data_IF_795576425980
#
_entry.id   IF_795576425980
#
_cell.length_a   1.000
_cell.length_b   1.000
_cell.length_c   1.000
_cell.angle_alpha   90.00
_cell.angle_beta   90.00
_cell.angle_gamma   90.00
#
_symmetry.space_group_name_H-M   'P 1'
#
loop_
_entity.id
_entity.type
_entity.pdbx_description
1 polymer ?
#
# COMPACT_ATOMS: atom_id res chain seq x y z
N UNK A 1 -16.10 -26.85 10.75
CA UNK A 1 -14.69 -26.94 10.72
C UNK A 1 -14.50 -26.11 11.97
N UNK A 2 -13.15 -27.17 13.01
CA UNK A 2 -12.84 -26.51 14.02
C UNK A 2 -12.18 -25.17 13.95
N UNK A 3 -12.05 -24.26 14.54
CA UNK A 3 -10.94 -22.69 14.13
C UNK A 3 -9.90 -23.38 15.15
N UNK A 4 -9.79 -24.24 16.25
CA UNK A 4 -9.17 -24.59 17.37
C UNK A 4 -7.58 -25.28 16.09
N UNK A 5 -7.72 -25.78 14.89
CA UNK A 5 -6.92 -25.86 13.95
C UNK A 5 -5.96 -25.36 13.24
N UNK A 6 -6.19 -24.11 13.21
CA UNK A 6 -5.75 -22.89 12.45
C UNK A 6 -4.87 -22.07 13.44
N UNK A 7 -4.66 -22.69 14.22
CA UNK A 7 -3.25 -22.30 15.78
C UNK A 7 -2.27 -23.47 15.36
N UNK A 8 -2.74 -24.33 14.65
CA UNK A 8 -1.52 -25.74 14.61
C UNK A 8 -0.82 -24.91 13.09
N UNK A 9 -0.80 -24.07 12.33
CA UNK A 9 0.42 -24.06 10.98
C UNK A 9 1.29 -23.11 11.64
N UNK A 10 2.48 -24.04 11.72
CA UNK A 10 3.68 -23.21 11.61
C UNK A 10 4.39 -21.86 11.22
N UNK A 11 4.09 -20.77 11.75
CA UNK A 11 4.60 -19.30 11.49
C UNK A 11 6.61 -19.52 11.19
N UNK A 12 6.64 -19.36 10.06
CA UNK A 12 8.26 -19.15 9.74
C UNK A 12 8.95 -17.93 8.89
N UNK A 13 9.88 -18.02 8.86
CA UNK A 13 10.50 -16.86 8.23
C UNK A 13 11.08 -17.57 6.99
N UNK A 14 11.37 -17.29 5.62
CA UNK A 14 12.01 -18.04 4.72
C UNK A 14 11.39 -19.30 3.99
N UNK A 15 10.09 -19.28 4.54
CA UNK A 15 9.42 -20.48 3.84
C UNK A 15 8.00 -19.92 2.88
N UNK A 16 7.80 -20.55 1.45
CA UNK A 16 6.68 -20.31 0.86
C UNK A 16 5.32 -19.89 1.80
N UNK A 17 4.92 -18.81 1.31
CA UNK A 17 3.76 -18.16 1.81
C UNK A 17 2.93 -19.48 1.64
N UNK A 18 2.36 -20.51 0.87
CA UNK A 18 1.70 -21.67 0.63
C UNK A 18 1.79 -22.43 1.99
N UNK A 19 2.60 -22.61 2.75
CA UNK A 19 3.24 -23.61 3.86
C UNK A 19 2.64 -22.72 5.30
N UNK A 20 2.50 -21.41 5.11
CA UNK A 20 2.24 -20.98 6.40
C UNK A 20 0.93 -20.06 6.50
N UNK A 21 0.41 -19.92 5.45
CA UNK A 21 -0.90 -19.49 5.15
C UNK A 21 -2.33 -19.92 5.70
N UNK A 22 -3.43 -19.56 5.87
CA UNK A 22 -4.21 -20.53 6.07
C UNK A 22 -5.23 -19.95 4.61
N UNK A 23 -6.25 -21.22 4.43
CA UNK A 23 -6.58 -21.36 2.81
C UNK A 23 -7.03 -19.81 2.42
N UNK A 24 -7.44 -19.05 2.95
CA UNK A 24 -8.08 -17.92 2.40
C UNK A 24 -7.98 -16.59 3.87
N UNK A 25 -6.08 -16.54 4.17
CA UNK A 25 -6.00 -16.04 5.11
C UNK A 25 -4.21 -15.68 5.26
N UNK A 26 -4.22 -14.37 6.20
CA UNK A 26 -3.31 -14.16 6.42
C UNK A 26 -3.03 -14.88 7.76
N UNK A 27 -1.46 -15.16 8.00
CA UNK A 27 -1.32 -15.44 9.49
C UNK A 27 -1.30 -14.99 10.68
N UNK A 28 -2.47 -15.49 11.52
CA UNK A 28 -3.15 -14.62 12.83
C UNK A 28 -1.64 -13.27 13.40
N UNK A 29 -0.47 -14.24 13.57
CA UNK A 29 0.74 -13.53 13.48
C UNK A 29 0.99 -12.20 13.36
N UNK A 30 1.00 -12.61 11.77
CA UNK A 30 1.43 -11.64 10.75
C UNK A 30 0.15 -10.31 10.53
N UNK A 31 -0.93 -11.03 10.66
CA UNK A 31 -2.01 -9.87 11.05
C UNK A 31 -1.97 -9.04 12.59
N UNK A 32 -1.66 -9.59 13.10
CA UNK A 32 -1.22 -8.95 14.71
C UNK A 32 -0.53 -8.24 14.58
N UNK A 33 0.79 -8.82 14.15
CA UNK A 33 2.30 -7.26 13.68
C UNK A 33 1.88 -6.16 12.68
N UNK A 34 0.49 -6.43 11.76
CA UNK A 34 -0.07 -5.13 11.19
C UNK A 34 -0.46 -4.12 12.09
N UNK A 35 -1.16 -4.82 12.97
CA UNK A 35 -2.34 -4.05 13.77
C UNK A 35 -1.43 -3.35 14.82
N UNK A 36 -0.48 -3.97 15.38
CA UNK A 36 0.04 -3.82 16.68
C UNK A 36 1.09 -2.56 15.55
N UNK A 37 1.81 -2.28 14.76
CA UNK A 37 2.35 -1.63 13.71
C UNK A 37 1.52 -0.37 13.51
N UNK A 38 0.06 -0.35 13.40
CA UNK A 38 -0.59 0.86 13.24
C UNK A 38 -0.76 1.39 14.65
N UNK A 39 -1.29 0.66 15.24
CA UNK A 39 -1.23 1.09 16.55
C UNK A 39 0.13 1.87 16.86
N UNK A 40 1.09 1.40 17.00
CA UNK A 40 2.27 1.93 17.52
C UNK A 40 2.91 3.47 16.63
N UNK A 41 2.64 3.65 15.46
CA UNK A 41 2.04 4.91 14.66
C UNK A 41 1.43 5.43 14.91
N UNK A 42 -0.07 5.18 14.78
CA UNK A 42 -0.96 6.45 15.45
C UNK A 42 -0.73 7.13 17.00
N UNK A 43 -0.13 6.15 18.00
CA UNK A 43 0.36 6.63 19.05
C UNK A 43 1.68 7.27 18.76
N UNK A 44 2.53 7.53 17.55
CA UNK A 44 3.54 8.36 17.69
C UNK A 44 3.60 9.48 17.81
N UNK A 45 4.25 10.51 17.50
CA UNK A 45 4.05 11.75 17.57
C UNK A 45 4.57 12.51 16.03
N UNK A 46 5.69 11.81 15.49
CA UNK A 46 6.42 12.03 14.43
C UNK A 46 5.79 11.72 13.32
N UNK A 47 5.66 12.29 12.24
CA UNK A 47 4.64 11.85 10.56
C UNK A 47 5.53 10.65 10.04
N UNK A 48 5.11 9.53 9.67
CA UNK A 48 5.68 8.15 9.22
C UNK A 48 6.88 8.29 8.06
N UNK A 49 6.85 9.73 7.40
CA UNK A 49 8.08 10.17 6.11
C UNK A 49 9.53 10.27 7.79
N UNK A 50 9.24 10.59 8.39
CA UNK A 50 10.19 10.69 9.62
C UNK A 50 10.55 10.16 10.38
N UNK A 51 9.81 8.85 11.00
CA UNK A 51 10.03 7.49 11.24
C UNK A 51 10.87 6.65 10.50
N UNK A 52 10.61 6.44 8.93
CA UNK A 52 11.25 5.82 8.22
C UNK A 52 12.70 5.87 7.67
N UNK A 53 12.96 7.41 8.09
CA UNK A 53 14.37 8.23 8.06
C UNK A 53 15.12 8.28 9.06
N UNK A 54 14.94 7.42 10.45
CA UNK A 54 15.47 7.65 11.50
C UNK A 54 16.34 6.62 11.43
N UNK A 55 18.35 6.93 11.58
CA UNK A 55 19.37 6.17 10.88
C UNK A 55 19.27 4.94 12.24
N UNK A 56 19.03 5.18 13.39
CA UNK A 56 19.06 4.09 14.42
C UNK A 56 18.18 2.70 13.72
N UNK A 57 19.20 1.96 14.10
CA UNK A 57 18.24 0.70 13.21
C UNK A 57 18.21 -0.40 14.37
N UNK A 58 16.86 -0.85 14.87
CA UNK A 58 16.70 -1.82 16.03
C UNK A 58 16.85 -3.00 15.85
N UNK A 59 18.17 -3.26 15.55
CA UNK A 59 18.42 -4.80 15.49
C UNK A 59 18.48 -5.82 15.98
N UNK A 60 18.84 -5.69 17.32
CA UNK A 60 18.65 -6.07 18.66
C UNK A 60 17.38 -6.43 19.31
N UNK A 61 16.67 -4.78 18.71
CA UNK A 61 15.22 -5.24 19.28
C UNK A 61 14.06 -6.01 18.29
N UNK A 62 14.76 -5.96 17.13
CA UNK A 62 13.95 -6.64 16.28
C UNK A 62 14.00 -8.23 16.07
N UNK A 63 15.54 -8.45 16.38
CA UNK A 63 15.37 -10.02 16.49
C UNK A 63 14.54 -10.50 17.52
N UNK A 64 14.82 -9.74 18.51
CA UNK A 64 14.08 -10.12 19.74
C UNK A 64 12.72 -10.20 19.61
N UNK A 65 11.85 -9.21 18.59
CA UNK A 65 10.63 -9.06 18.28
C UNK A 65 10.14 -10.20 17.23
N UNK A 66 11.13 -10.95 16.68
CA UNK A 66 11.03 -12.12 15.32
C UNK A 66 11.08 -13.21 16.61
N UNK A 67 11.77 -13.09 17.56
CA UNK A 67 11.55 -14.45 18.38
C UNK A 67 10.27 -14.25 19.14
N UNK A 68 10.34 -13.04 19.44
CA UNK A 68 8.10 -13.33 20.28
C UNK A 68 7.55 -13.79 19.35
N UNK A 69 7.60 -12.79 18.12
CA UNK A 69 6.41 -13.70 17.08
C UNK A 69 6.69 -14.71 16.70
N UNK A 70 7.85 -15.55 16.75
CA UNK A 70 7.71 -16.76 16.57
C UNK A 70 7.92 -17.86 17.42
N UNK A 71 7.90 -17.47 19.28
CA UNK A 71 7.56 -18.31 20.36
C UNK A 71 5.78 -18.50 20.39
N UNK A 72 5.00 -17.58 19.16
CA UNK A 72 3.81 -17.35 18.98
C UNK A 72 3.08 -16.34 20.70
N UNK A 73 3.82 -15.59 21.04
CA UNK A 73 3.36 -14.08 21.99
C UNK A 73 2.99 -13.57 21.03
N UNK A 74 1.91 -12.92 21.49
CA UNK A 74 1.10 -11.87 21.17
C UNK A 74 1.04 -10.79 21.48
N UNK A 75 1.30 -10.65 22.55
CA UNK A 75 1.68 -9.69 22.91
C UNK A 75 2.93 -9.13 23.15
N UNK A 76 3.50 -7.51 22.83
CA UNK A 76 4.78 -7.12 22.50
C UNK A 76 4.86 -6.29 24.04
N UNK A 77 6.22 -6.07 23.93
CA UNK A 77 6.77 -4.76 25.01
C UNK A 77 6.35 -3.61 24.80
N UNK A 78 5.55 -2.89 25.70
CA UNK A 78 5.09 -1.47 25.13
C UNK A 78 5.93 -0.21 24.41
N UNK A 79 7.43 -0.29 24.74
CA UNK A 79 8.17 0.23 24.65
C UNK A 79 9.07 0.44 22.86
N UNK A 80 8.68 -0.75 22.28
CA UNK A 80 9.17 -1.04 20.97
C UNK A 80 8.56 0.06 19.78
N UNK A 81 9.51 0.98 19.00
CA UNK A 81 9.44 1.81 18.30
C UNK A 81 8.87 1.64 17.00
N UNK A 82 7.59 2.17 16.64
CA UNK A 82 7.46 1.77 15.53
C UNK A 82 8.21 1.27 14.15
N UNK A 83 9.30 1.92 13.67
CA UNK A 83 10.16 1.45 12.81
C UNK A 83 10.55 0.13 13.05
N UNK A 84 10.67 -0.46 14.58
CA UNK A 84 10.98 -1.88 14.59
C UNK A 84 10.19 -3.14 13.83
N UNK A 85 8.91 -2.93 14.31
CA UNK A 85 7.61 -3.37 13.28
C UNK A 85 7.56 -3.38 12.10
N UNK A 86 7.90 -2.09 11.30
CA UNK A 86 7.84 -2.09 10.03
C UNK A 86 9.28 -2.35 9.43
N UNK A 87 10.52 -2.75 10.23
CA UNK A 87 11.62 -3.48 9.79
C UNK A 87 11.21 -4.98 9.70
N UNK A 88 10.91 -5.16 10.91
CA UNK A 88 9.75 -7.02 10.77
C UNK A 88 9.27 -7.57 10.13
N UNK A 89 8.04 -6.55 9.09
CA UNK A 89 7.27 -6.76 8.11
C UNK A 89 8.36 -6.87 6.94
N UNK A 90 8.98 -5.98 6.79
CA UNK A 90 10.18 -5.65 5.47
C UNK A 90 11.05 -7.24 5.61
N UNK A 91 11.63 -7.48 6.86
CA UNK A 91 12.25 -8.36 7.09
C UNK A 91 11.46 -9.98 6.44
N UNK A 92 10.34 -10.10 7.11
CA UNK A 92 9.76 -11.30 6.67
C UNK A 92 9.50 -10.79 4.84
N UNK A 93 9.15 -9.93 4.35
CA UNK A 93 8.73 -9.86 3.39
C UNK A 93 10.47 -10.32 2.35
N UNK A 94 11.26 -9.73 2.64
CA UNK A 94 12.69 -9.81 1.81
C UNK A 94 13.21 -10.88 2.11
N UNK A 95 12.87 -12.21 3.04
CA UNK A 95 13.19 -13.54 3.34
C UNK A 95 12.36 -14.57 2.18
N UNK A 96 11.47 -14.48 2.16
CA UNK A 96 10.56 -15.44 0.84
C UNK A 96 11.17 -15.89 0.13
N UNK A 97 11.27 -17.29 -0.22
CA UNK A 97 12.00 -17.88 -1.39
C UNK A 97 11.68 -17.34 -2.49
N UNK A 98 10.76 -16.73 -3.07
CA UNK A 98 9.95 -15.89 -4.11
C UNK A 98 9.48 -14.87 -3.76
N UNK A 99 9.94 -13.45 -4.34
CA UNK A 99 9.64 -12.14 -4.04
C UNK A 99 7.89 -12.26 -4.24
N UNK A 100 7.32 -11.55 -3.46
CA UNK A 100 5.98 -10.97 -3.09
C UNK A 100 5.29 -10.86 -4.86
N UNK A 101 5.83 -10.19 -5.56
CA UNK A 101 5.77 -10.10 -7.09
C UNK A 101 6.67 -10.47 -7.69
N UNK A 102 6.35 -12.18 -7.96
CA UNK A 102 7.19 -13.35 -8.50
C UNK A 102 7.14 -12.67 -9.95
N UNK A 103 8.39 -13.18 -10.36
CA UNK A 103 8.50 -12.83 -11.82
C UNK A 103 7.66 -13.96 -13.11
N UNK A 104 8.51 -15.17 -11.85
CA UNK A 104 7.90 -16.64 -12.54
C UNK A 104 6.92 -17.37 -11.42
N UNK A 105 5.30 -18.05 -12.08
CA UNK A 105 5.13 -18.98 -11.09
C UNK A 105 3.64 -19.95 -12.06
N UNK A 106 4.27 -21.44 -11.65
CA UNK A 106 3.43 -22.17 -12.50
C UNK A 106 2.96 -22.03 -13.99
N UNK A 107 4.37 -21.61 -14.66
CA UNK A 107 4.55 -21.80 -15.69
C UNK A 107 4.47 -20.07 -16.46
N UNK A 108 4.16 -19.41 -15.77
CA UNK A 108 3.77 -17.91 -16.11
C UNK A 108 4.86 -17.30 -16.13
N UNK A 109 4.55 -16.57 -16.68
CA UNK A 109 5.86 -15.45 -16.99
C UNK A 109 5.30 -13.62 -16.18
N UNK A 110 5.68 -13.07 -15.51
CA UNK A 110 4.93 -12.04 -14.85
C UNK A 110 5.35 -10.51 -15.11
N UNK A 111 5.44 -9.70 -16.28
CA UNK A 111 6.06 -8.82 -16.63
C UNK A 111 6.07 -7.18 -15.81
N UNK A 112 6.34 -7.10 -14.44
CA UNK A 112 6.17 -6.59 -14.12
C UNK A 112 6.97 -5.16 -14.02
N UNK A 113 8.54 -5.77 -14.71
CA UNK A 113 9.16 -4.26 -15.23
C UNK A 113 8.39 -3.40 -16.79
N UNK A 114 7.58 -4.07 -17.15
CA UNK A 114 6.84 -3.40 -18.38
C UNK A 114 5.60 -2.57 -17.72
N UNK A 115 4.76 -3.05 -16.52
CA UNK A 115 3.51 -2.70 -16.35
C UNK A 115 4.25 -1.67 -15.15
N UNK A 116 5.76 -1.48 -14.33
CA UNK A 116 6.46 -0.59 -13.87
C UNK A 116 6.46 0.77 -14.69
N UNK A 117 7.11 0.40 -15.65
CA UNK A 117 7.45 1.10 -17.02
C UNK A 117 6.19 1.97 -17.58
N UNK A 118 5.31 1.16 -17.56
CA UNK A 118 3.54 2.51 -17.48
C UNK A 118 3.37 2.97 -16.65
N UNK A 119 3.34 2.58 -15.51
CA UNK A 119 2.80 3.31 -14.75
C UNK A 119 3.69 4.70 -14.39
N UNK A 120 5.03 4.77 -14.90
CA UNK A 120 5.85 5.92 -15.24
C UNK A 120 5.50 7.03 -16.02
N UNK A 121 4.77 6.18 -17.21
CA UNK A 121 4.23 7.00 -18.10
C UNK A 121 2.70 7.74 -18.02
N UNK A 122 2.06 6.91 -17.51
CA UNK A 122 0.11 7.04 -16.55
C UNK A 122 0.40 7.21 -15.65
N UNK A 123 -0.08 8.22 -15.19
CA UNK A 123 -0.76 8.10 -13.64
C UNK A 123 -2.04 7.69 -13.60
N UNK A 124 -3.03 7.62 -14.37
CA UNK A 124 -4.10 7.07 -14.42
C UNK A 124 -4.31 6.75 -15.42
N UNK A 125 -4.97 5.32 -15.81
CA UNK A 125 -5.37 4.66 -16.82
C UNK A 125 -5.83 3.29 -16.59
N UNK A 126 -7.88 3.29 -17.43
CA UNK A 126 -8.19 2.04 -16.84
C UNK A 126 -8.05 0.72 -17.68
N UNK A 127 -6.94 0.78 -18.50
CA UNK A 127 -6.56 -0.27 -19.51
C UNK A 127 -5.24 -0.86 -18.43
N UNK A 128 -4.39 0.04 -17.85
CA UNK A 128 -3.36 0.35 -17.01
C UNK A 128 -3.66 -0.76 -15.61
N UNK A 129 -5.20 0.04 -14.74
CA UNK A 129 -5.86 -0.40 -14.13
C UNK A 129 -5.93 -2.43 -13.76
N UNK A 130 -6.57 -2.23 -15.24
CA UNK A 130 -7.34 -3.81 -15.68
C UNK A 130 -5.77 -4.20 -15.86
N UNK A 131 -4.54 -4.71 -16.56
CA UNK A 131 -3.85 -5.18 -16.42
C UNK A 131 -2.94 -5.49 -15.09
N UNK A 132 -3.03 -4.62 -14.43
CA UNK A 132 -2.45 -4.59 -13.14
C UNK A 132 -3.06 -5.80 -12.52
N UNK A 133 -4.43 -5.55 -12.47
CA UNK A 133 -5.44 -6.22 -12.05
C UNK A 133 -5.53 -7.76 -12.03
N UNK A 134 -5.36 -8.16 -13.37
CA UNK A 134 -5.30 -9.30 -13.97
C UNK A 134 -4.13 -10.02 -13.94
N UNK A 135 -2.47 -9.54 -13.81
CA UNK A 135 -1.59 -9.93 -13.27
C UNK A 135 -1.33 -10.34 -11.54
N UNK A 136 -1.69 -9.17 -10.94
CA UNK A 136 -2.36 -9.56 -9.14
C UNK A 136 -2.78 -10.80 -9.74
N UNK A 137 -4.16 -11.14 -10.22
CA UNK A 137 -5.00 -11.94 -9.55
C UNK A 137 -4.14 -13.63 -9.90
N UNK A 138 -3.61 -13.57 -11.14
CA UNK A 138 -2.93 -14.41 -11.82
C UNK A 138 -2.01 -15.06 -10.35
N UNK A 139 -1.29 -14.32 -9.55
CA UNK A 139 -0.35 -14.71 -8.82
C UNK A 139 -0.91 -16.16 -7.55
N UNK A 140 -0.14 -16.88 -7.24
CA UNK A 140 -0.72 -18.09 -5.86
C UNK A 140 -1.57 -17.01 -4.59
N UNK A 141 -2.25 -18.00 -4.50
CA UNK A 141 -3.59 -17.21 -3.61
C UNK A 141 -3.07 -16.78 -2.44
N UNK A 142 -1.81 -16.94 -1.96
CA UNK A 142 -1.35 -16.77 -0.56
C UNK A 142 -0.26 -15.31 -0.66
N UNK A 143 -0.04 -15.23 -2.54
CA UNK A 143 0.48 -14.09 -2.35
C UNK A 143 -0.14 -12.64 -3.01
N UNK A 144 -1.55 -13.34 -3.67
CA UNK A 144 -2.51 -12.22 -3.62
C UNK A 144 -3.01 -11.93 -2.03
N UNK A 145 -3.31 -12.58 -1.29
CA UNK A 145 -3.86 -12.34 0.24
C UNK A 145 -2.98 -11.41 0.64
N UNK A 146 -1.66 -11.69 0.80
CA UNK A 146 -0.80 -10.71 1.24
C UNK A 146 -0.88 -9.21 0.45
N UNK A 147 -0.51 -9.39 -0.79
CA UNK A 147 -0.60 -8.07 -0.96
C UNK A 147 -1.59 -7.26 -1.12
N UNK A 148 -2.86 -7.66 -1.07
CA UNK A 148 -4.35 -7.09 -0.70
C UNK A 148 -3.98 -6.55 0.79
N UNK A 149 -3.76 -7.26 1.36
CA UNK A 149 -3.58 -7.19 3.12
C UNK A 149 -2.24 -5.91 3.07
N UNK A 150 -1.27 -6.06 1.91
CA UNK A 150 -0.48 -4.87 2.27
C UNK A 150 -0.47 -3.29 1.93
N UNK A 151 -0.92 -3.03 0.82
CA UNK A 151 -1.17 -1.89 0.04
C UNK A 151 -2.34 -2.02 0.75
N UNK A 152 -3.20 -2.15 1.40
CA UNK A 152 -4.29 -1.34 2.49
C UNK A 152 -4.15 -1.03 3.52
N UNK A 153 -2.71 -2.12 4.21
CA UNK A 153 -1.58 -1.52 5.20
C UNK A 153 -1.46 -0.30 4.80
N UNK A 154 -0.51 -0.21 4.10
CA UNK A 154 0.45 1.49 3.48
C UNK A 154 -0.56 1.91 3.07
N UNK A 155 -1.64 2.17 2.89
CA UNK A 155 -2.70 3.19 2.76
C UNK A 155 -3.46 3.86 3.92
N UNK A 156 -3.69 2.70 5.09
CA UNK A 156 -3.92 3.19 6.11
C UNK A 156 -3.27 3.98 6.84
N UNK A 157 -1.99 3.49 7.14
CA UNK A 157 -0.61 4.03 7.54
C UNK A 157 -0.08 5.83 6.92
N UNK A 158 -0.71 5.60 5.54
CA UNK A 158 -0.34 6.93 4.84
C UNK A 158 -1.55 7.82 5.26
N UNK A 159 -2.38 7.79 5.78
CA UNK A 159 -3.41 8.47 5.92
C UNK A 159 -3.36 9.81 5.97
N UNK A 160 -3.33 11.11 6.13
CA UNK A 160 -3.52 11.82 6.74
C UNK A 160 -4.53 12.34 8.48
N UNK A 161 -3.40 12.44 8.94
CA UNK A 161 -4.35 12.49 10.75
C UNK A 161 -5.74 13.07 10.26
N UNK A 162 -7.01 12.70 10.31
CA UNK A 162 -8.21 13.75 10.43
C UNK A 162 -8.47 13.83 8.45
N UNK A 163 -8.10 13.14 7.57
CA UNK A 163 -8.58 13.02 6.31
C UNK A 163 -8.24 11.48 5.74
N UNK A 164 -8.94 10.87 4.72
CA UNK A 164 -9.27 10.32 3.66
C UNK A 164 -8.51 10.54 2.59
N UNK A 165 -7.14 11.49 2.62
CA UNK A 165 -6.05 11.33 1.24
C UNK A 165 -5.11 11.02 2.10
N UNK A 166 -4.67 10.31 1.02
CA UNK A 166 -2.65 9.81 1.11
C UNK A 166 -2.31 10.82 1.58
N UNK A 167 -1.30 10.81 2.39
CA UNK A 167 0.22 11.70 2.49
C UNK A 167 1.04 10.78 1.50
N UNK A 168 1.20 12.24 0.59
CA UNK A 168 2.37 11.68 -0.35
C UNK A 168 3.77 11.63 0.20
N UNK A 169 4.04 12.09 1.27
CA UNK A 169 5.43 11.71 1.35
C UNK A 169 5.97 10.62 2.26
N UNK A 170 5.12 10.29 3.13
CA UNK A 170 4.24 9.06 3.49
C UNK A 170 4.73 7.64 2.62
N UNK A 171 3.82 7.88 1.57
CA UNK A 171 3.28 6.73 0.42
C UNK A 171 4.76 6.85 0.11
N UNK A 172 5.53 7.75 -0.52
CA UNK A 172 6.85 7.73 -0.66
C UNK A 172 7.81 6.78 0.11
N UNK A 173 7.80 7.64 1.22
CA UNK A 173 8.57 6.81 1.97
C UNK A 173 8.22 5.41 2.24
N UNK A 174 7.14 4.69 2.51
CA UNK A 174 7.13 3.49 2.02
C UNK A 174 7.95 2.64 1.00
N UNK A 175 7.34 3.36 -0.09
CA UNK A 175 7.09 2.82 -1.62
C UNK A 175 9.26 2.66 -1.52
N UNK A 176 9.63 4.12 -0.93
CA UNK A 176 11.48 3.76 -1.57
C UNK A 176 11.55 2.44 0.21
N UNK A 177 10.92 2.52 0.94
CA UNK A 177 11.25 1.43 2.31
C UNK A 177 11.03 0.16 2.04
N UNK A 178 9.96 -0.31 0.58
CA UNK A 178 9.67 -1.66 0.94
C UNK A 178 9.76 -2.16 -0.89
N UNK A 179 9.91 -1.77 -1.35
CA UNK A 179 10.28 -1.99 -3.22
C UNK A 179 11.04 -2.99 -3.13
N UNK A 180 12.30 -3.25 -2.60
CA UNK A 180 13.56 -4.06 -2.77
C UNK A 180 12.54 -5.48 -2.09
N UNK A 181 11.96 -5.26 -1.24
CA UNK A 181 11.80 -6.13 -0.31
C UNK A 181 10.22 -7.07 -0.77
N UNK A 182 9.65 -6.44 -1.90
CA UNK A 182 8.39 -7.17 -2.56
C UNK A 182 9.49 -7.65 -3.73
N UNK A 183 9.77 -7.36 -4.56
CA UNK A 183 10.40 -7.51 -6.26
C UNK A 183 11.28 -7.94 -6.29
N UNK A 184 12.27 -8.25 -5.65
CA UNK A 184 13.99 -8.53 -5.71
C UNK A 184 14.44 -9.66 -5.48
N UNK A 185 14.92 -10.67 -5.44
CA UNK A 185 16.01 -11.86 -4.57
C UNK A 185 16.99 -11.56 -5.63
N UNK A 186 18.14 -12.17 -4.78
CA UNK A 186 17.48 -11.53 -2.89
C UNK A 186 18.35 -10.25 -2.71
N UNK A 187 16.92 -10.26 -1.67
CA UNK A 187 16.65 -9.31 -1.36
C UNK A 187 17.94 -9.12 0.09
N UNK A 188 18.95 -7.61 -0.36
CA UNK A 188 20.19 -7.11 0.17
C UNK A 188 19.33 -5.88 0.85
N UNK A 189 19.16 -5.75 2.37
CA UNK A 189 18.79 -4.95 2.90
C UNK A 189 20.05 -3.70 2.98
N UNK A 190 19.77 -2.35 2.91
CA UNK A 190 20.61 -1.00 2.81
C UNK A 190 21.02 -0.86 1.36
N UNK A 191 20.92 -1.82 0.42
CA UNK A 191 21.59 -1.68 -1.04
C UNK A 191 20.64 -1.01 -2.19
N UNK A 192 20.41 -0.14 -2.32
CA UNK A 192 19.54 0.48 -3.02
C UNK A 192 20.44 -0.24 -4.58
N UNK A 193 19.46 -0.78 -5.59
CA UNK A 193 19.64 -1.56 -6.61
C UNK A 193 18.38 -0.70 -7.66
N UNK A 194 19.66 -1.08 -8.88
CA UNK A 194 18.92 -0.20 -10.42
C UNK A 194 17.06 -0.31 -10.00
N UNK A 195 16.70 -1.89 -9.52
CA UNK A 195 15.48 -2.30 -9.81
C UNK A 195 14.47 -1.75 -8.55
N UNK A 196 15.46 -1.03 -7.73
CA UNK A 196 14.39 -0.41 -6.52
C UNK A 196 13.60 1.16 -7.55
N UNK A 197 14.44 1.44 -8.68
CA UNK A 197 13.90 2.91 -9.37
C UNK A 197 12.56 1.84 -10.30
N UNK A 198 12.77 1.09 -10.68
CA UNK A 198 12.22 0.58 -11.57
C UNK A 198 10.73 0.19 -10.74
N UNK A 199 10.77 -0.73 -9.59
CA UNK A 199 9.25 -0.82 -9.20
C UNK A 199 8.78 0.02 -8.57
N UNK A 200 9.40 1.56 -7.96
CA UNK A 200 9.00 2.55 -7.13
C UNK A 200 7.36 2.99 -8.03
N UNK A 201 7.35 3.13 -9.48
CA UNK A 201 6.53 3.67 -9.89
C UNK A 201 5.20 2.34 -9.87
N UNK A 202 5.36 1.24 -9.74
CA UNK A 202 4.64 0.08 -9.47
C UNK A 202 4.02 0.35 -7.98
N UNK A 203 4.77 0.08 -7.56
CA UNK A 203 4.03 0.32 -5.89
C UNK A 203 3.62 1.02 -5.55
N UNK A 204 3.85 2.61 -5.88
CA UNK A 204 3.33 3.68 -5.74
C UNK A 204 2.17 3.81 -6.68
N UNK A 205 2.10 3.38 -7.51
CA UNK A 205 0.52 3.28 -8.50
C UNK A 205 -0.31 2.79 -7.82
N UNK A 206 -0.04 1.37 -7.60
CA UNK A 206 -0.42 0.60 -6.45
C UNK A 206 -1.35 0.96 -5.33
N UNK A 207 -1.04 1.79 -4.48
CA UNK A 207 -0.90 2.29 -3.02
C UNK A 207 -1.93 3.22 -3.61
N UNK A 208 -2.15 4.46 -4.74
CA UNK A 208 -3.07 5.64 -4.86
C UNK A 208 -3.56 5.33 -5.44
N UNK A 209 -3.85 4.06 -6.62
CA UNK A 209 -5.06 3.64 -7.35
C UNK A 209 -5.56 2.03 -7.07
N UNK A 210 -5.35 1.76 -5.89
CA UNK A 210 -5.83 0.28 -5.17
C UNK A 210 -7.19 0.21 -5.22
N UNK A 211 -7.91 1.52 -4.96
CA UNK A 211 -9.52 1.21 -4.64
C UNK A 211 -9.93 1.15 -6.13
N UNK A 212 -9.26 1.87 -7.46
CA UNK A 212 -9.94 1.54 -8.29
C UNK A 212 -9.50 -0.20 -8.90
N UNK A 213 -8.24 -0.53 -9.34
CA UNK A 213 -7.26 -1.48 -9.77
C UNK A 213 -8.31 -2.89 -8.82
N UNK A 214 -8.53 -2.90 -7.55
CA UNK A 214 -9.52 -4.30 -6.93
C UNK A 214 -10.75 -4.16 -7.58
N UNK A 215 -11.52 -2.73 -7.57
CA UNK A 215 -13.09 -2.97 -8.18
C UNK A 215 -12.87 -3.82 -9.66
N UNK A 216 -12.20 -3.53 -10.92
CA UNK A 216 -11.91 -4.32 -11.91
C UNK A 216 -12.20 -6.04 -11.82
N UNK A 217 -11.80 -6.37 -10.86
CA UNK A 217 -12.25 -7.98 -10.48
C UNK A 217 -13.19 -8.43 -10.70
N UNK A 218 -14.60 -7.54 -10.49
CA UNK A 218 -15.87 -7.43 -10.46
C UNK A 218 -16.80 -7.36 -11.90
N UNK A 219 -15.86 -6.75 -12.76
CA UNK A 219 -16.35 -6.39 -13.88
C UNK A 219 -15.91 -7.67 -15.01
N UNK A 220 -14.79 -8.32 -14.69
CA UNK A 220 -14.03 -9.17 -15.34
C UNK A 220 -14.78 -10.36 -15.45
N UNK A 221 -14.87 -10.98 -14.17
CA UNK A 221 -16.05 -12.19 -13.79
C UNK A 221 -17.08 -11.94 -14.84
N UNK A 222 -18.27 -10.84 -14.49
CA UNK A 222 -19.16 -10.45 -14.94
C UNK A 222 -19.27 -10.47 -16.28
N UNK A 223 -18.04 -10.40 -16.87
CA UNK A 223 -17.82 -10.22 -18.39
C UNK A 223 -17.29 -11.97 -19.23
N UNK A 224 -16.83 -12.77 -18.26
CA UNK A 224 -16.40 -13.87 -18.41
C UNK A 224 -17.60 -15.04 -18.56
N UNK A 225 -18.21 -14.92 -17.52
CA UNK A 225 -19.41 -15.27 -17.01
C UNK A 225 -21.03 -15.22 -17.94
N UNK A 226 -20.57 -14.29 -18.72
CA UNK A 226 -21.99 -13.89 -19.69
C UNK A 226 -21.08 -14.26 -21.29
N UNK A 227 -20.11 -14.75 -21.16
CA UNK A 227 -19.24 -14.85 -22.71
C UNK A 227 -19.07 -16.45 -22.66
N UNK A 228 -18.73 -17.44 -21.53
CA UNK A 228 -18.53 -18.74 -21.49
C UNK A 228 -19.55 -19.54 -21.58
N UNK A 229 -19.53 -20.67 -22.67
CA UNK A 229 -20.77 -21.88 -22.23
C UNK A 229 -20.18 -22.52 -21.20
N UNK A 230 -21.45 -23.12 -20.16
CA UNK A 230 -20.94 -24.14 -19.12
C UNK A 230 -20.32 -25.07 -18.94
N UNK A 231 -18.46 -25.01 -19.65
CA UNK A 231 -18.21 -26.06 -19.56
C UNK A 231 -17.04 -26.07 -18.08
N UNK A 232 -16.46 -25.15 -17.27
CA UNK A 232 -15.72 -25.21 -15.85
C UNK A 232 -16.66 -24.61 -14.87
N UNK A 233 -17.46 -25.74 -14.74
CA UNK A 233 -18.19 -25.72 -12.93
C UNK A 233 -16.53 -26.87 -12.61
N UNK A 234 -16.20 -25.80 -11.75
CA UNK A 234 -15.49 -26.66 -10.99
C UNK A 234 -15.37 -25.47 -9.47
N UNK A 235 -15.98 -26.38 -8.45
CA UNK A 235 -16.56 -25.80 -6.84
C UNK A 235 -15.61 -24.80 -6.00
N UNK A 236 -14.28 -24.45 -6.61
CA UNK A 236 -13.57 -23.58 -6.25
C UNK A 236 -13.98 -21.89 -6.26
N UNK A 237 -14.98 -21.54 -7.03
CA UNK A 237 -15.31 -20.62 -6.61
C UNK A 237 -16.11 -19.59 -5.83
N UNK A 238 -16.90 -20.40 -5.38
CA UNK A 238 -17.69 -19.81 -4.30
C UNK A 238 -17.14 -19.63 -2.82
N UNK A 239 -15.80 -20.10 -2.68
CA UNK A 239 -14.90 -19.84 -1.34
C UNK A 239 -14.43 -18.91 -1.58
N UNK A 240 -13.60 -18.21 -2.52
CA UNK A 240 -13.38 -17.22 -2.75
C UNK A 240 -14.32 -16.15 -2.56
N UNK A 241 -15.46 -15.85 -3.07
CA UNK A 241 -16.17 -14.94 -2.70
C UNK A 241 -16.80 -14.81 -1.71
N UNK A 242 -16.81 -15.51 -0.42
CA UNK A 242 -17.65 -15.70 0.58
C UNK A 242 -16.38 -14.90 1.87
N UNK A 243 -14.81 -15.05 1.37
CA UNK A 243 -13.69 -14.83 1.75
C UNK A 243 -13.41 -13.70 1.89
N UNK A 244 -13.75 -12.80 0.95
CA UNK A 244 -13.70 -11.38 0.06
C UNK A 244 -14.92 -10.64 0.49
N UNK A 245 -15.83 -11.04 0.74
CA UNK A 245 -16.90 -10.30 1.33
C UNK A 245 -17.17 -9.90 3.10
N UNK A 246 -16.87 -11.04 3.44
CA UNK A 246 -16.37 -10.92 5.25
C UNK A 246 -15.07 -10.22 5.19
N UNK A 247 -14.20 -9.91 4.61
CA UNK A 247 -13.17 -9.04 4.51
C UNK A 247 -13.51 -7.62 4.12
N UNK A 248 -14.58 -7.50 3.27
CA UNK A 248 -15.30 -5.91 2.53
C UNK A 248 -16.33 -5.95 3.83
N UNK A 249 -16.76 -6.54 4.48
CA UNK A 249 -17.59 -6.47 5.19
C UNK A 249 -17.07 -5.32 6.43
N UNK A 250 -16.49 -6.25 7.52
CA UNK A 250 -15.09 -5.70 8.34
C UNK A 250 -14.82 -4.31 7.91
N UNK A 251 -14.66 -3.61 6.73
CA UNK A 251 -14.06 -2.18 6.55
C UNK A 251 -15.28 -1.26 6.52
N UNK A 252 -16.75 -1.73 6.39
CA UNK A 252 -17.54 -0.55 6.41
C UNK A 252 -18.08 -0.53 8.28
N UNK A 253 -18.22 -0.96 8.65
CA UNK A 253 -18.43 -1.19 10.23
C UNK A 253 -17.61 0.24 11.19
N UNK A 254 -16.53 1.18 10.46
CA UNK A 254 -15.68 1.55 11.14
C UNK A 254 -16.10 3.21 10.61
N UNK A 255 -17.13 3.01 9.57
CA UNK A 255 -17.74 4.31 9.32
C UNK A 255 -19.13 4.66 10.04
N UNK A 256 -19.60 4.15 10.55
CA UNK A 256 -20.63 4.66 11.18
C UNK A 256 -20.61 4.34 13.08
N UNK A 257 -20.03 5.47 13.87
CA UNK A 257 -20.24 6.09 15.02
C UNK A 257 -20.48 7.37 15.15
N UNK A 258 -21.75 8.03 14.67
CA UNK A 258 -21.90 8.95 15.16
C UNK A 258 -21.51 9.81 16.49
N UNK A 259 -20.74 10.56 16.34
CA UNK A 259 -20.34 11.73 17.06
C UNK A 259 -21.00 12.60 17.44
N UNK A 260 -22.12 12.79 18.06
CA UNK A 260 -23.20 14.20 18.44
C UNK A 260 -21.77 14.63 19.31
N UNK A 261 -21.63 15.88 18.73
CA UNK A 261 -20.22 16.81 19.91
C UNK A 261 -21.25 17.72 19.94
N UNK A 262 -21.66 18.35 20.96
CA UNK A 262 -22.32 19.16 22.05
C UNK A 262 -20.85 20.44 21.81
N UNK A 263 -21.88 21.50 21.37
CA UNK A 263 -21.46 22.80 21.76
C UNK A 263 -21.64 23.49 22.70
N UNK A 264 -20.47 23.76 23.95
CA UNK A 264 -20.92 25.18 24.90
C UNK A 264 -20.79 26.55 23.99
N UNK A 265 -21.80 27.20 24.30
CA UNK A 265 -21.88 28.51 24.37
C UNK A 265 -20.81 29.46 25.18
N UNK A 266 -20.78 30.48 24.80
CA UNK A 266 -20.20 31.63 25.64
C UNK A 266 -19.35 32.50 24.95
N UNK A 267 -19.63 33.62 24.18
CA UNK A 267 -20.05 35.30 24.32
C UNK A 267 -18.86 35.99 24.63
N UNK A 268 -19.19 37.16 23.86
CA UNK A 268 -18.07 38.88 23.90
C UNK A 268 -17.66 38.81 24.47
N UNK A 269 -16.67 39.79 23.76
CA UNK A 269 -15.94 41.30 23.97
C UNK A 269 -15.86 41.83 22.57
N UNK A 270 -16.17 42.97 22.34
CA UNK A 270 -15.85 44.00 21.32
C UNK A 270 -14.49 44.63 21.13
N UNK A 271 -14.06 45.08 20.34
CA UNK A 271 -13.81 46.74 20.31
C UNK A 271 -12.85 47.24 18.94
N UNK A 272 -13.33 47.46 17.50
CA UNK A 272 -13.30 48.44 17.10
C UNK A 272 -11.55 49.13 17.28
N UNK A 273 -10.91 49.41 15.97
CA UNK A 273 -12.07 50.86 14.68
C UNK A 273 -10.58 50.43 13.73
N UNK A 274 -11.18 50.92 12.70
CA UNK A 274 -10.93 51.92 11.75
C UNK A 274 -9.41 51.82 10.88
N UNK A 275 -8.72 52.37 10.05
CA UNK A 275 -9.77 52.64 8.47
C UNK A 275 -8.87 52.70 7.44
N UNK A 276 -8.75 52.63 6.00
CA UNK A 276 -9.02 53.76 5.03
C UNK A 276 -8.87 53.37 3.63
N UNK A 277 -9.63 53.34 2.57
CA UNK A 277 -9.55 53.57 1.21
C UNK A 277 -8.15 53.69 0.29
N UNK A 278 -8.33 53.01 -0.93
CA UNK A 278 -8.32 53.24 -2.05
C UNK A 278 -8.10 52.19 -3.35
N UNK A 279 -8.49 52.13 -4.76
CA UNK A 279 -9.14 52.53 -5.31
C UNK A 279 -8.74 51.81 -6.80
N UNK A 280 -10.27 51.27 -7.43
CA UNK A 280 -10.40 51.04 -8.96
C UNK A 280 -9.30 51.02 -10.01
N UNK A 281 -9.18 50.04 -10.61
CA UNK A 281 -9.08 50.05 -12.18
C UNK A 281 -9.81 48.93 -13.03
N UNK A 282 -10.52 48.47 -13.84
CA UNK A 282 -11.28 48.32 -14.84
C UNK A 282 -10.32 47.51 -15.83
N UNK A 283 -10.55 46.17 -17.13
CA UNK A 283 -11.18 45.62 -18.63
C UNK A 283 -11.32 44.47 -18.86
N UNK A 284 -11.78 43.68 -19.04
CA UNK A 284 -12.30 43.51 -20.59
C UNK A 284 -11.43 42.70 -21.06
N UNK A 285 -12.13 42.17 -21.90
CA UNK A 285 -13.16 41.39 -22.91
C UNK A 285 -12.84 39.86 -23.36
N UNK A 286 -13.57 39.04 -23.40
CA UNK A 286 -14.25 38.25 -24.20
C UNK A 286 -13.01 37.58 -25.78
N UNK A 287 -13.18 35.87 -25.92
CA UNK A 287 -13.79 35.83 -26.57
C UNK A 287 -13.48 34.13 -27.11
N UNK A 288 -14.90 32.94 -27.15
CA UNK A 288 -14.59 31.52 -27.19
C UNK A 288 -14.56 31.69 -29.01
N UNK A 289 -14.50 30.84 -29.93
CA UNK A 289 -15.85 29.51 -29.69
C UNK A 289 -14.92 28.15 -30.28
N UNK A 290 -16.25 27.24 -29.99
CA UNK A 290 -16.24 26.09 -31.02
C UNK A 290 -16.09 24.77 -30.67
N UNK A 291 -16.47 23.97 -29.97
CA UNK A 291 -16.24 21.98 -30.07
C UNK A 291 -15.97 21.51 -31.16
N UNK A 292 -15.34 20.52 -31.31
CA UNK A 292 -15.85 19.09 -31.79
C UNK A 292 -14.98 18.08 -30.93
N UNK A 293 -16.21 17.07 -31.03
CA UNK A 293 -16.85 15.72 -30.44
C UNK A 293 -15.46 14.71 -30.77
N UNK A 294 -14.08 14.48 -29.97
CA UNK A 294 -13.46 13.41 -30.02
C UNK A 294 -13.46 12.68 -28.67
N UNK A 295 -13.95 11.54 -28.71
CA UNK A 295 -13.39 10.34 -27.99
C UNK A 295 -11.98 10.41 -27.65
N UNK A 296 -11.59 10.92 -27.22
CA UNK A 296 -9.87 10.77 -26.73
C UNK A 296 -9.35 11.00 -25.24
N UNK A 297 -9.04 9.75 -24.75
CA UNK A 297 -8.30 10.09 -23.71
C UNK A 297 -7.59 10.83 -23.78
N UNK A 298 -7.34 12.21 -22.95
CA UNK A 298 -6.28 13.48 -22.50
C UNK A 298 -5.55 12.48 -21.69
N UNK A 299 -4.05 12.77 -22.61
CA UNK A 299 -2.98 12.34 -22.35
C UNK A 299 -1.99 13.66 -21.91
N UNK A 300 -2.46 14.28 -20.56
CA UNK A 300 -0.77 14.96 -20.26
C UNK A 300 0.34 13.76 -20.23
N UNK A 301 1.36 14.33 -21.27
CA UNK A 301 2.44 14.30 -20.65
C UNK A 301 3.53 15.20 -19.97
N UNK A 302 2.98 14.52 -18.79
CA UNK A 302 4.42 15.24 -17.72
C UNK A 302 5.31 14.45 -17.55
N UNK A 303 6.51 14.84 -18.24
CA UNK A 303 7.63 14.61 -18.11
C UNK A 303 8.46 15.03 -16.36
N UNK A 304 8.94 13.67 -15.80
CA UNK A 304 9.20 13.37 -14.73
C UNK A 304 10.21 13.82 -14.40
N UNK A 305 11.53 14.12 -15.31
CA UNK A 305 13.00 14.26 -15.33
C UNK A 305 13.72 14.92 -14.26
N UNK A 306 13.00 16.04 -13.85
CA UNK A 306 13.88 17.06 -12.78
C UNK A 306 13.30 16.32 -10.92
N UNK A 307 12.02 15.65 -10.77
CA UNK A 307 11.70 15.22 -9.45
C UNK A 307 12.24 14.06 -8.93
N UNK A 308 12.60 13.03 -10.15
CA UNK A 308 13.32 11.91 -9.65
C UNK A 308 14.65 12.37 -9.60
N UNK A 309 15.10 13.04 -9.91
CA UNK A 309 16.96 13.15 -9.51
C UNK A 309 17.45 13.89 -8.08
N UNK A 310 16.34 14.88 -8.03
CA UNK A 310 16.02 15.01 -6.36
C UNK A 310 16.12 14.36 -5.52
N UNK A 311 14.79 13.27 -5.23
CA UNK A 311 14.42 12.47 -4.59
C UNK A 311 15.27 11.47 -4.50
N UNK A 312 15.77 11.14 -5.46
CA UNK A 312 17.47 9.80 -5.22
C UNK A 312 18.54 10.48 -4.90
N UNK A 313 18.90 12.19 -4.77
CA UNK A 313 20.12 12.67 -5.15
C UNK A 313 19.85 12.73 -3.25
N UNK A 314 18.86 12.99 -2.38
CA UNK A 314 18.45 13.29 -1.07
C UNK A 314 18.37 11.77 -0.32
N UNK A 315 17.60 10.23 -1.42
CA UNK A 315 18.26 9.08 -0.98
C UNK A 315 19.19 8.39 -0.93
N UNK A 316 20.32 8.77 -2.16
CA UNK A 316 21.47 8.30 -2.33
C UNK A 316 22.41 8.78 -1.20
N UNK A 317 22.33 9.83 -0.89
CA UNK A 317 22.81 10.55 0.24
C UNK A 317 22.61 9.56 1.60
N UNK A 318 21.81 8.90 1.98
CA UNK A 318 20.87 7.93 2.69
C UNK A 318 21.54 6.49 3.00
N UNK A 319 22.30 6.03 1.68
CA UNK A 319 22.99 5.09 1.47
C UNK A 319 24.52 4.59 2.00
N UNK A 320 25.14 5.30 2.41
CA UNK A 320 26.38 4.87 2.73
C UNK A 320 26.69 5.97 4.08
N UNK A 321 26.91 5.09 5.37
CA UNK A 321 28.56 4.36 5.48
C UNK A 321 28.56 3.22 6.39
N UNK A 322 28.16 1.92 5.27
CA UNK A 322 28.10 0.18 5.61
C UNK A 322 29.54 -0.40 5.55
N UNK A 323 30.58 0.07 5.18
CA UNK A 323 31.68 -0.53 4.70
C UNK A 323 32.57 0.30 5.28
N UNK A 324 33.11 0.02 6.44
CA UNK A 324 34.32 -0.21 7.29
C UNK A 324 34.11 -0.82 8.09
#
# INVERSE_FOLDING_TARGET
MDDSNLLCIRFAFGVPLEDIFPPNGIHPRLKNLFNETKIALNNNPFPLSRIIKIREKPLNTGLNLKETLLSGQLRYKKDIQPLTFLWLIRHFLGVLPLPLFTKYSNGRKYNWDFLASQCQKHRTCYQLDLEISWAIHRLPKAHVVLIYTLINFFRNISLKRYSDKLDKTSVTALVVYFSSSLFVRPYRPGFVIKADRIYFHLLFYLIVNWQRIKREKCELLATLDSKLPSIFESDESDVLEIAFADFCCQTREVSSVDRVIQVPEEENNDEEEKSTIYSTKESQKSEQPVEEVNENCDYEEISYKNSDAKIWKSYSKLTDPWLA
#
